data_IF_864234098313
#
_entry.id   IF_864234098313
#
_cell.length_a   1.000
_cell.length_b   1.000
_cell.length_c   1.000
_cell.angle_alpha   90.00
_cell.angle_beta   90.00
_cell.angle_gamma   90.00
#
_symmetry.space_group_name_H-M   'P 1'
#
loop_
_entity.id
_entity.type
_entity.pdbx_description
1 polymer ?
#
# COMPACT_ATOMS: atom_id res chain seq x y z
N UNK A 1 4.72 3.33 0.12
CA UNK A 1 3.96 4.48 -0.54
C UNK A 1 2.69 4.08 -1.74
N UNK A 2 1.46 4.58 -1.63
CA UNK A 2 0.59 3.70 -3.20
C UNK A 2 0.58 4.73 -3.67
N UNK A 3 1.27 6.05 -3.73
CA UNK A 3 0.63 7.51 -4.38
C UNK A 3 -0.90 7.16 -4.81
N UNK A 4 -0.70 7.53 -6.42
CA UNK A 4 -2.23 6.93 -6.42
C UNK A 4 -2.80 5.94 -7.07
N UNK A 5 -2.05 4.83 -6.51
CA UNK A 5 -3.00 3.41 -6.35
C UNK A 5 -2.35 2.51 -7.21
N UNK A 6 -1.45 3.03 -8.12
CA UNK A 6 -0.95 1.63 -9.40
C UNK A 6 -0.40 0.41 -8.77
N UNK A 7 0.27 0.52 -7.53
CA UNK A 7 0.63 -1.05 -7.30
C UNK A 7 -0.77 -1.66 -6.44
N UNK A 8 -1.38 -1.40 -5.70
CA UNK A 8 -2.35 -1.69 -5.20
C UNK A 8 -3.65 -2.02 -6.08
N UNK A 9 -3.69 -1.68 -7.08
CA UNK A 9 -4.75 -1.93 -8.01
C UNK A 9 -4.51 -2.68 -8.72
N UNK A 10 -3.09 -3.12 -9.34
CA UNK A 10 -2.42 -4.05 -10.07
C UNK A 10 -2.62 -5.24 -9.26
N UNK A 11 -2.29 -5.51 -7.77
CA UNK A 11 -2.56 -6.30 -6.54
C UNK A 11 -3.84 -6.68 -6.88
N UNK A 12 -4.55 -5.72 -6.53
CA UNK A 12 -6.09 -6.00 -6.29
C UNK A 12 -6.69 -7.07 -7.85
N UNK A 13 -6.14 -6.34 -9.07
CA UNK A 13 -6.69 -7.37 -10.00
C UNK A 13 -6.03 -8.73 -10.35
N UNK A 14 -4.57 -8.74 -9.94
CA UNK A 14 -3.92 -10.20 -10.17
C UNK A 14 -4.16 -10.95 -8.78
N UNK A 15 -4.51 -10.72 -7.78
CA UNK A 15 -5.43 -11.26 -7.01
C UNK A 15 -6.49 -12.11 -6.88
N UNK A 16 -7.60 -11.04 -7.55
CA UNK A 16 -8.76 -11.67 -8.10
C UNK A 16 -9.08 -12.37 -9.10
N UNK A 17 -7.99 -12.09 -10.04
CA UNK A 17 -8.09 -12.88 -11.04
C UNK A 17 -7.59 -14.54 -10.84
N UNK A 18 -6.75 -14.37 -9.94
CA UNK A 18 -6.20 -15.72 -9.57
C UNK A 18 -7.15 -16.57 -8.85
N UNK A 19 -7.75 -15.83 -7.48
CA UNK A 19 -9.11 -16.25 -7.18
C UNK A 19 -9.67 -16.65 -7.65
N UNK A 20 -10.35 -16.35 -8.67
CA UNK A 20 -11.51 -16.60 -9.45
C UNK A 20 -11.10 -17.74 -10.17
N UNK A 21 -9.99 -17.95 -10.70
CA UNK A 21 -9.14 -19.02 -11.56
C UNK A 21 -9.35 -20.49 -10.44
N UNK A 22 -8.89 -20.10 -8.92
CA UNK A 22 -8.56 -21.37 -7.97
C UNK A 22 -10.26 -21.62 -7.41
N UNK A 23 -10.50 -20.65 -7.35
CA UNK A 23 -12.51 -20.84 -7.01
C UNK A 23 -13.47 -20.60 -7.71
N UNK A 24 -13.57 -21.17 -8.88
CA UNK A 24 -14.92 -20.77 -9.85
C UNK A 24 -15.96 -20.68 -9.50
N UNK A 25 -16.67 -21.29 -8.70
CA UNK A 25 -17.90 -21.20 -8.07
C UNK A 25 -18.18 -20.43 -6.73
N UNK A 26 -17.17 -19.95 -6.02
CA UNK A 26 -17.05 -18.94 -4.65
C UNK A 26 -17.74 -17.11 -5.46
N UNK A 27 -18.47 -16.80 -4.48
CA UNK A 27 -18.91 -15.76 -4.24
C UNK A 27 -17.76 -14.69 -5.01
N UNK A 28 -18.03 -13.80 -6.39
CA UNK A 28 -16.88 -12.99 -6.84
C UNK A 28 -17.09 -11.19 -5.87
N UNK A 29 -18.47 -11.01 -4.81
CA UNK A 29 -18.37 -10.02 -4.65
C UNK A 29 -17.52 -9.97 -3.26
N UNK A 30 -17.45 -11.51 -2.24
CA UNK A 30 -17.39 -11.63 -1.34
C UNK A 30 -15.86 -11.42 -1.26
N UNK A 31 -15.46 -12.43 -2.55
CA UNK A 31 -13.68 -12.31 -2.82
C UNK A 31 -13.33 -10.76 -2.43
N UNK A 32 -13.64 -10.14 -3.98
CA UNK A 32 -13.61 -9.11 -3.85
C UNK A 32 -13.43 -8.16 -3.03
N UNK A 33 -14.68 -8.09 -1.68
CA UNK A 33 -14.49 -7.31 -0.30
C UNK A 33 -13.73 -7.66 0.25
N UNK A 34 -13.02 -9.33 0.49
CA UNK A 34 -11.79 -9.95 0.96
C UNK A 34 -10.41 -9.42 1.14
N UNK A 35 -10.44 -9.16 -0.71
CA UNK A 35 -8.98 -8.61 -1.32
C UNK A 35 -8.90 -7.14 -1.24
N UNK A 36 -9.99 -6.14 -1.31
CA UNK A 36 -9.94 -4.87 -0.56
C UNK A 36 -9.37 -5.13 0.92
N UNK A 37 -10.43 -5.75 1.67
CA UNK A 37 -10.12 -5.59 3.39
C UNK A 37 -8.65 -5.95 3.45
N UNK A 38 -7.98 -6.72 2.64
CA UNK A 38 -5.95 -6.85 2.76
C UNK A 38 -5.52 -6.25 2.05
N UNK A 39 -6.19 -4.97 1.63
CA UNK A 39 -4.99 -3.83 0.72
C UNK A 39 -4.76 -2.88 1.67
N UNK A 40 -3.18 -2.70 1.98
CA UNK A 40 -3.05 -1.43 2.78
C UNK A 40 -1.89 -0.36 2.32
N UNK A 41 -2.13 0.81 2.81
CA UNK A 41 -1.27 1.89 1.99
C UNK A 41 -1.01 2.66 2.89
N UNK A 42 0.11 3.56 3.00
CA UNK A 42 0.46 4.91 3.72
C UNK A 42 0.80 6.00 2.92
N UNK A 43 0.27 7.27 2.73
CA UNK A 43 0.43 8.14 1.45
C UNK A 43 0.41 9.20 2.61
N UNK A 44 1.04 10.09 2.15
CA UNK A 44 1.47 11.74 2.61
C UNK A 44 1.04 13.07 1.78
N UNK A 45 0.51 12.65 1.03
CA UNK A 45 -0.09 13.29 -0.18
C UNK A 45 -1.90 13.37 0.00
N UNK A 46 -2.71 14.14 0.44
CA UNK A 46 -4.22 14.12 0.99
C UNK A 46 -5.04 13.36 -0.71
N UNK A 47 -4.44 14.12 -1.75
CA UNK A 47 -5.18 13.69 -3.22
C UNK A 47 -4.80 13.09 -3.60
N UNK A 48 -3.73 12.41 -3.59
CA UNK A 48 -3.05 11.36 -4.09
C UNK A 48 -3.40 9.87 -3.19
N UNK A 49 -4.16 10.46 -2.25
CA UNK A 49 -4.74 8.98 -1.10
C UNK A 49 -6.01 8.80 -1.51
N UNK A 50 -6.79 10.09 -1.84
CA UNK A 50 -8.13 10.27 -2.66
C UNK A 50 -8.31 9.74 -3.50
N UNK A 51 -7.70 9.79 -4.47
CA UNK A 51 -7.15 9.38 -6.11
C UNK A 51 -7.19 7.81 -5.79
N UNK A 52 -6.49 7.39 -5.08
CA UNK A 52 -5.86 5.84 -5.14
C UNK A 52 -7.21 5.01 -4.27
N UNK A 53 -7.93 5.77 -3.54
CA UNK A 53 -9.35 4.97 -2.62
C UNK A 53 -10.08 5.06 -3.91
N UNK A 54 -10.81 6.14 -4.81
CA UNK A 54 -11.69 6.30 -5.63
C UNK A 54 -11.17 5.45 -6.71
N UNK A 55 -10.36 5.07 -7.43
CA UNK A 55 -9.97 3.80 -8.18
C UNK A 55 -10.51 3.01 -7.90
N UNK A 56 -9.66 2.19 -5.94
CA UNK A 56 -10.01 1.09 -6.15
C UNK A 56 -12.12 0.94 -5.72
N UNK A 57 -12.29 1.84 -5.40
CA UNK A 57 -13.92 2.03 -4.72
C UNK A 57 -14.48 1.45 -6.24
N UNK A 58 -14.18 2.05 -7.55
CA UNK A 58 -14.44 2.21 -8.76
C UNK A 58 -14.66 0.57 -9.57
N UNK A 59 -13.26 0.19 -9.20
CA UNK A 59 -12.37 -1.31 -9.77
C UNK A 59 -13.63 -2.20 -9.14
N UNK A 60 -13.92 -1.72 -7.56
CA UNK A 60 -14.89 -2.99 -6.70
C UNK A 60 -16.33 -2.93 -7.81
N UNK A 61 -16.95 -1.75 -8.08
CA UNK A 61 -18.20 -1.20 -8.02
C UNK A 61 -18.57 -1.33 -9.61
N UNK A 62 -17.83 -1.95 -10.45
CA UNK A 62 -17.99 -1.87 -11.75
C UNK A 62 -19.40 -2.87 -12.67
N UNK A 63 -20.08 -2.98 -11.76
CA UNK A 63 -21.57 -3.07 -12.17
C UNK A 63 -22.66 -2.34 -11.40
N UNK A 64 -23.98 -2.01 -11.73
CA UNK A 64 -24.61 -0.67 -11.27
C UNK A 64 -25.05 -1.16 -10.03
N UNK A 65 -24.99 -1.58 -9.06
CA UNK A 65 -25.44 -1.09 -8.02
C UNK A 65 -24.40 -1.41 -6.31
N UNK A 66 -24.06 -0.30 -5.41
CA UNK A 66 -24.87 -0.38 -4.52
C UNK A 66 -23.08 0.44 -3.76
N UNK A 67 -23.98 1.78 -2.75
CA UNK A 67 -23.31 2.69 -2.23
C UNK A 67 -22.86 1.83 -0.80
N UNK A 68 -21.77 1.03 -0.79
CA UNK A 68 -20.96 0.35 -0.31
C UNK A 68 -19.83 1.18 0.91
N UNK A 69 -20.65 1.73 1.52
CA UNK A 69 -20.42 2.95 2.52
C UNK A 69 -19.62 1.74 3.36
N UNK A 70 -19.98 0.80 4.10
CA UNK A 70 -18.71 -0.48 4.27
C UNK A 70 -17.40 -0.61 3.59
N UNK A 71 -17.20 -0.52 2.28
CA UNK A 71 -16.05 -0.75 1.89
C UNK A 71 -15.11 0.50 1.63
N UNK A 72 -16.12 1.84 1.84
CA UNK A 72 -15.28 2.92 1.57
C UNK A 72 -14.79 2.80 2.64
N UNK A 73 -15.48 2.63 4.25
CA UNK A 73 -14.88 2.84 5.72
C UNK A 73 -13.53 1.88 5.48
N UNK A 74 -13.79 0.88 5.05
CA UNK A 74 -12.68 0.02 5.07
C UNK A 74 -11.49 0.05 4.05
N UNK A 75 -11.45 1.17 3.01
CA UNK A 75 -10.15 1.55 2.55
C UNK A 75 -9.91 2.68 2.67
N UNK A 76 -10.94 3.82 3.53
CA UNK A 76 -10.62 4.79 4.35
C UNK A 76 -9.42 4.48 5.46
N UNK A 77 -9.67 3.39 6.29
CA UNK A 77 -8.59 2.72 7.38
C UNK A 77 -8.02 2.25 6.85
N UNK A 78 -7.64 1.33 5.80
CA UNK A 78 -6.53 0.79 5.45
C UNK A 78 -5.40 1.79 4.14
N UNK A 79 -6.19 2.60 3.95
CA UNK A 79 -4.76 3.97 2.83
C UNK A 79 -5.07 4.97 3.97
N UNK A 80 -4.20 5.49 4.51
CA UNK A 80 -3.95 6.12 5.56
C UNK A 80 -3.38 7.43 5.36
N UNK A 81 -3.62 8.52 5.84
CA UNK A 81 -2.91 9.64 5.41
C UNK A 81 -1.78 10.12 6.30
N UNK A 82 -0.64 9.31 5.86
CA UNK A 82 0.46 9.77 7.05
C UNK A 82 1.89 9.34 6.47
N UNK A 83 2.74 9.65 7.20
CA UNK A 83 4.28 9.11 6.70
C UNK A 83 4.69 7.66 7.23
N UNK A 84 4.61 7.18 6.57
CA UNK A 84 5.13 5.59 6.59
C UNK A 84 6.60 5.71 7.52
N UNK A 85 7.58 6.21 7.25
CA UNK A 85 8.76 6.24 7.57
C UNK A 85 8.58 6.61 9.18
N UNK A 86 7.84 7.33 9.66
CA UNK A 86 7.37 7.50 10.99
C UNK A 86 6.99 6.90 11.89
N UNK A 87 5.49 6.21 10.71
CA UNK A 87 4.81 5.30 11.99
C UNK A 87 5.41 3.83 12.03
N UNK A 88 5.27 3.59 13.43
CA UNK A 88 5.41 2.27 13.83
C UNK A 88 3.87 1.04 13.18
N UNK A 89 4.17 0.13 13.05
CA UNK A 89 2.99 -1.13 12.71
C UNK A 89 3.31 -1.97 13.69
N UNK A 90 2.32 -2.16 14.08
CA UNK A 90 1.64 -3.30 15.34
C UNK A 90 1.79 -4.88 14.39
N UNK A 91 1.38 -5.14 13.10
CA UNK A 91 1.12 -6.13 12.26
C UNK A 91 2.49 -6.07 11.10
N UNK A 92 2.46 -7.32 10.69
CA UNK A 92 3.33 -7.65 9.36
C UNK A 92 2.70 -8.14 8.33
N UNK A 93 2.69 -7.84 7.00
CA UNK A 93 2.19 -8.00 5.48
C UNK A 93 3.24 -9.47 5.16
N UNK A 94 2.63 -10.08 4.29
CA UNK A 94 2.95 -11.37 3.58
C UNK A 94 3.68 -10.94 2.37
N UNK A 95 2.94 -9.52 1.95
CA UNK A 95 3.41 -9.02 0.93
C UNK A 95 3.77 -7.37 0.92
N UNK A 96 4.91 -6.19 0.43
CA UNK A 96 5.47 -5.23 0.44
C UNK A 96 5.70 -5.24 -1.05
N UNK A 97 5.27 -4.09 -1.48
CA UNK A 97 4.83 -3.58 -3.28
C UNK A 97 5.18 -2.15 -3.02
N UNK A 98 6.04 -1.68 -3.71
CA UNK A 98 5.49 -0.05 -4.27
C UNK A 98 7.03 0.14 -5.07
N UNK A 99 6.54 1.55 -5.59
CA UNK A 99 7.44 2.57 -5.47
C UNK A 99 7.91 3.78 -4.89
N UNK A 100 9.15 3.45 -4.32
CA UNK A 100 9.16 4.42 -3.27
C UNK A 100 10.14 6.00 -3.62
N UNK A 101 10.08 7.12 -3.03
CA UNK A 101 10.38 8.11 -3.83
C UNK A 101 12.27 7.87 -3.84
N UNK A 102 12.61 8.62 -4.82
CA UNK A 102 14.00 9.04 -4.72
C UNK A 102 14.64 10.02 -4.43
N UNK A 103 16.07 9.90 -4.13
CA UNK A 103 16.69 11.20 -3.48
C UNK A 103 16.56 11.91 -2.12
N UNK A 104 17.42 12.57 -1.55
CA UNK A 104 17.68 12.75 -0.16
C UNK A 104 16.59 14.56 -0.05
N UNK A 105 15.43 13.65 -0.22
CA UNK A 105 14.37 14.49 -0.01
C UNK A 105 13.56 14.91 1.44
N UNK A 106 14.50 14.33 2.21
CA UNK A 106 14.05 13.90 3.52
C UNK A 106 13.68 15.21 4.75
N UNK A 107 13.34 16.03 5.11
CA UNK A 107 12.99 17.00 6.33
C UNK A 107 14.00 16.90 6.83
N UNK A 108 14.37 17.81 8.41
CA UNK A 108 15.19 17.76 9.21
C UNK A 108 14.27 16.64 9.89
N UNK A 109 13.60 16.90 10.52
CA UNK A 109 12.80 15.86 11.38
C UNK A 109 12.71 14.52 11.59
N UNK A 110 12.07 13.90 9.66
CA UNK A 110 12.52 12.89 9.37
C UNK A 110 13.64 12.12 9.56
N UNK A 111 14.76 12.85 8.85
CA UNK A 111 16.30 12.78 9.14
C UNK A 111 17.07 12.04 10.83
N UNK A 112 16.22 13.45 12.08
CA UNK A 112 17.02 13.15 13.46
C UNK A 112 16.30 11.84 13.65
N UNK A 113 14.43 11.30 13.08
CA UNK A 113 13.72 10.18 13.67
C UNK A 113 14.67 8.83 12.88
N UNK A 114 14.62 9.04 11.63
CA UNK A 114 15.25 7.35 11.34
C UNK A 114 17.21 7.73 12.39
N UNK A 115 17.54 8.71 11.75
CA UNK A 115 18.86 8.43 12.87
C UNK A 115 18.92 7.75 14.41
N UNK A 116 17.77 8.38 14.97
CA UNK A 116 17.02 7.42 16.33
C UNK A 116 16.54 6.28 16.30
N UNK A 117 16.12 5.85 14.89
CA UNK A 117 16.42 4.53 14.75
C UNK A 117 17.32 3.39 14.12
N UNK A 118 18.50 3.97 14.13
CA UNK A 118 19.90 3.49 13.62
C UNK A 118 19.27 3.45 12.29
N UNK A 119 19.20 3.92 11.36
CA UNK A 119 18.85 3.93 9.89
C UNK A 119 19.15 5.13 9.44
N UNK A 120 20.54 4.53 8.89
CA UNK A 120 21.25 5.93 7.69
C UNK A 120 21.41 5.35 6.82
N UNK A 121 21.26 6.26 5.71
CA UNK A 121 20.55 5.98 4.57
C UNK A 121 21.39 7.22 3.51
N UNK A 122 21.48 6.80 2.46
CA UNK A 122 22.44 7.71 1.25
C UNK A 122 21.00 8.29 0.19
N UNK A 123 20.40 7.34 -0.05
CA UNK A 123 18.72 7.76 -0.41
C UNK A 123 17.51 7.18 0.08
N UNK A 124 16.41 7.73 0.06
CA UNK A 124 15.25 7.73 1.11
C UNK A 124 14.84 6.44 0.80
N UNK A 125 14.48 5.67 -0.55
CA UNK A 125 14.35 4.23 -0.87
C UNK A 125 14.69 3.12 0.12
N UNK A 126 16.25 3.76 0.57
CA UNK A 126 16.83 2.85 1.31
C UNK A 126 15.90 2.68 2.64
N UNK A 127 15.42 3.53 2.98
CA UNK A 127 14.87 3.93 4.43
C UNK A 127 13.49 3.04 4.65
N UNK A 128 12.86 2.85 3.08
CA UNK A 128 12.03 2.55 2.95
C UNK A 128 12.36 0.69 3.12
N UNK A 129 12.92 0.49 2.40
CA UNK A 129 13.74 -1.04 2.58
C UNK A 129 13.93 -1.47 3.92
N UNK A 130 14.79 -1.30 4.92
CA UNK A 130 15.02 -1.15 6.10
C UNK A 130 13.62 -1.38 6.86
N UNK A 131 12.51 -0.43 6.86
CA UNK A 131 11.40 0.37 7.62
C UNK A 131 11.10 -1.91 6.71
N UNK A 132 10.23 -1.87 5.33
CA UNK A 132 9.89 -3.08 4.82
C UNK A 132 10.30 -4.06 5.97
N UNK A 133 11.66 -4.83 5.39
CA UNK A 133 12.01 -5.60 7.02
C UNK A 133 11.67 -5.87 8.13
N UNK A 134 11.40 -4.89 8.67
CA UNK A 134 10.56 -4.84 10.07
C UNK A 134 8.45 -5.45 10.13
N UNK A 135 8.45 -4.86 8.81
CA UNK A 135 7.10 -5.27 8.66
C UNK A 135 6.60 -6.02 7.81
N UNK A 136 7.27 -6.92 7.38
CA UNK A 136 7.45 -8.35 6.70
C UNK A 136 7.70 -9.34 7.14
N UNK A 137 6.99 -10.24 6.60
CA UNK A 137 7.20 -11.62 7.05
C UNK A 137 7.31 -12.41 5.51
N UNK A 138 7.05 -12.64 4.70
CA UNK A 138 7.33 -12.84 3.28
C UNK A 138 8.07 -11.85 2.17
N UNK A 139 7.60 -11.65 1.18
CA UNK A 139 8.46 -10.90 -0.16
C UNK A 139 8.31 -9.76 0.24
N UNK A 140 9.31 -8.85 -0.41
CA UNK A 140 9.74 -7.08 -0.54
C UNK A 140 10.09 -6.93 -2.02
N UNK A 141 8.88 -6.75 -2.57
CA UNK A 141 8.88 -5.91 -4.28
C UNK A 141 9.06 -4.70 -4.33
N UNK A 142 10.16 -3.82 -4.64
CA UNK A 142 10.50 -2.10 -4.88
C UNK A 142 10.95 -1.82 -6.43
N UNK A 143 10.63 -1.23 -6.54
CA UNK A 143 11.33 -0.31 -7.60
C UNK A 143 12.16 0.59 -7.07
N UNK A 144 13.53 0.07 -7.22
CA UNK A 144 14.41 1.53 -7.17
C UNK A 144 16.03 1.10 -7.87
N UNK A 145 16.54 2.16 -7.93
CA UNK A 145 17.58 2.68 -9.14
C UNK A 145 18.44 1.90 -8.95
N UNK A 146 19.17 1.46 -10.29
CA UNK A 146 20.19 0.39 -10.24
C UNK A 146 21.62 1.05 -9.79
N UNK A 147 21.74 1.96 -9.35
CA UNK A 147 22.86 2.45 -8.84
C UNK A 147 23.10 1.85 -7.58
N UNK A 148 22.71 0.27 -7.12
CA UNK A 148 22.60 -0.16 -5.69
C UNK A 148 23.73 -0.48 -5.36
#
# INVERSE_FOLDING_TARGET
>A
SPGTGVFLLRAFKNILGLLETLEPDSDSEEIKFQVCKNLFGSEINQNARKLCILKLFSQYNNKNNSNDSRLLSILNSNITLEDSLVRKKDFKFDLIIGNPPYGNILDKNQKARLKSENIFYNDVYCAFLLKSLNWTKGIIGYLVPKSF
#
